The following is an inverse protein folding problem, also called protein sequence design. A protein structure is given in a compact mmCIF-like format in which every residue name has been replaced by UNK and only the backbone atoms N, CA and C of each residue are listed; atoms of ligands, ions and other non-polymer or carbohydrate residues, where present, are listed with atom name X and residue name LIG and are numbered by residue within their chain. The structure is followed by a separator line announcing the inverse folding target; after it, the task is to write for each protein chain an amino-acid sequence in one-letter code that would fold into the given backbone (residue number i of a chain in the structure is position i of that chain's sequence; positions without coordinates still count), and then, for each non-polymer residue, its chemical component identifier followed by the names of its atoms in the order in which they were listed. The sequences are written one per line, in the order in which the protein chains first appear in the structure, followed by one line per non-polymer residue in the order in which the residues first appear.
data_IF_087685880957
#
_entry.id   IF_087685880957
#
_cell.length_a   1.000
_cell.length_b   1.000
_cell.length_c   1.000
_cell.angle_alpha   90.00
_cell.angle_beta   90.00
_cell.angle_gamma   90.00
#
_symmetry.space_group_name_H-M   'P 1'
#
loop_
_entity.id
_entity.type
_entity.pdbx_description
1 polymer ?
#
# COMPACT_ATOMS: atom_id res chain seq x y z
N UNK A 1 22.38 -26.66 34.83
CA UNK A 1 21.77 -26.95 33.53
C UNK A 1 19.99 -26.50 34.01
N UNK A 2 19.06 -26.26 33.19
CA UNK A 2 17.82 -26.39 33.48
C UNK A 2 17.58 -27.60 32.61
N UNK A 3 16.18 -28.43 32.72
CA UNK A 3 16.23 -29.60 32.17
C UNK A 3 15.66 -29.80 30.56
N UNK A 4 16.53 -30.51 29.72
CA UNK A 4 15.78 -30.89 28.39
C UNK A 4 14.54 -31.21 28.60
N UNK A 5 13.16 -30.28 28.24
CA UNK A 5 12.34 -30.82 27.80
C UNK A 5 12.24 -31.29 26.27
N UNK A 6 11.58 -32.61 26.15
CA UNK A 6 11.60 -33.27 24.65
C UNK A 6 10.59 -32.93 23.85
N UNK A 7 11.03 -32.73 22.83
CA UNK A 7 10.36 -31.75 21.46
C UNK A 7 9.72 -32.46 21.33
N UNK A 8 8.50 -31.98 21.56
CA UNK A 8 6.99 -32.90 21.10
C UNK A 8 6.99 -32.36 19.65
N UNK A 9 6.35 -33.54 18.91
CA UNK A 9 6.35 -33.51 17.23
C UNK A 9 5.45 -31.81 16.93
N UNK A 10 4.76 -31.03 17.73
CA UNK A 10 4.17 -29.81 17.25
C UNK A 10 5.19 -28.82 17.49
N UNK A 11 6.13 -28.82 18.10
CA UNK A 11 7.70 -27.93 18.55
C UNK A 11 8.38 -28.21 17.09
N UNK A 12 8.14 -29.58 16.45
CA UNK A 12 9.29 -29.74 15.34
C UNK A 12 8.70 -28.94 14.18
N UNK A 13 6.92 -29.21 13.87
CA UNK A 13 6.17 -29.11 12.98
C UNK A 13 6.18 -27.40 12.85
N UNK A 14 6.09 -26.34 14.21
CA UNK A 14 6.32 -25.21 14.01
C UNK A 14 7.42 -25.21 13.58
N UNK A 15 8.81 -25.33 13.91
CA UNK A 15 10.24 -24.84 13.91
C UNK A 15 9.93 -24.85 11.94
N UNK A 16 9.60 -26.46 11.23
CA UNK A 16 9.71 -26.62 10.07
C UNK A 16 8.88 -25.90 9.01
N UNK A 17 7.58 -25.04 9.57
CA UNK A 17 6.86 -24.27 8.92
C UNK A 17 7.46 -22.34 9.20
N UNK A 18 8.11 -22.57 10.26
CA UNK A 18 8.34 -20.95 10.14
C UNK A 18 9.73 -20.97 9.67
N UNK A 19 10.50 -21.92 9.33
CA UNK A 19 11.79 -22.34 7.88
C UNK A 19 10.98 -22.10 6.79
N UNK A 20 9.72 -22.50 6.51
CA UNK A 20 9.52 -22.98 5.04
C UNK A 20 8.66 -21.16 4.77
N UNK A 21 8.45 -20.69 5.75
CA UNK A 21 7.90 -19.13 5.37
C UNK A 21 8.51 -18.08 5.38
N UNK A 22 10.12 -18.27 5.97
CA UNK A 22 11.43 -17.76 6.01
C UNK A 22 12.02 -17.77 4.53
N UNK A 23 11.94 -19.25 3.58
CA UNK A 23 12.02 -19.22 2.62
C UNK A 23 11.70 -18.48 1.72
N UNK A 24 9.97 -18.58 1.83
CA UNK A 24 9.01 -18.10 0.29
C UNK A 24 8.99 -16.73 0.60
N UNK A 25 8.99 -16.02 2.11
CA UNK A 25 9.11 -14.44 1.45
C UNK A 25 10.41 -13.58 1.52
N UNK A 26 11.71 -14.49 1.91
CA UNK A 26 12.57 -13.41 0.83
C UNK A 26 12.43 -13.76 -0.75
N UNK A 27 11.68 -15.71 -0.91
CA UNK A 27 11.37 -15.48 -2.72
C UNK A 27 10.63 -14.57 -2.87
N UNK A 28 9.26 -14.74 -2.27
CA UNK A 28 8.39 -13.29 -3.03
C UNK A 28 8.66 -12.33 -3.06
N UNK A 29 9.83 -11.87 -1.83
CA UNK A 29 10.36 -10.11 -2.13
C UNK A 29 11.64 -9.84 -2.62
N UNK A 30 11.97 -10.96 -3.63
CA UNK A 30 12.44 -10.82 -4.55
C UNK A 30 12.03 -10.93 -6.13
N UNK A 31 11.09 -11.34 -5.65
CA UNK A 31 10.14 -12.01 -7.24
C UNK A 31 9.80 -10.56 -7.98
N UNK A 32 9.51 -10.22 -9.10
CA UNK A 32 8.86 -9.28 -10.44
C UNK A 32 7.73 -8.99 -10.10
N UNK A 33 6.97 -9.54 -9.34
CA UNK A 33 5.42 -9.13 -8.39
C UNK A 33 5.51 -8.51 -7.56
N UNK A 34 6.38 -8.89 -6.35
CA UNK A 34 6.47 -8.39 -5.50
C UNK A 34 6.83 -6.68 -5.44
N UNK A 35 8.15 -6.33 -6.29
CA UNK A 35 8.06 -5.59 -7.70
C UNK A 35 7.88 -4.16 -8.08
N UNK A 36 6.72 -5.08 -8.73
CA UNK A 36 5.34 -4.22 -9.73
C UNK A 36 4.84 -3.85 -8.82
N UNK A 37 4.12 -4.27 -7.48
CA UNK A 37 3.34 -4.03 -6.75
C UNK A 37 3.23 -2.86 -5.82
N UNK A 38 4.30 -1.81 -5.84
CA UNK A 38 5.03 -1.15 -4.80
C UNK A 38 4.33 0.25 -5.18
N UNK A 39 2.71 0.41 -5.14
CA UNK A 39 2.24 1.64 -5.01
C UNK A 39 1.89 2.74 -3.83
N UNK A 40 1.97 4.03 -3.69
CA UNK A 40 2.05 4.74 -2.32
C UNK A 40 0.31 4.64 -2.22
N UNK A 41 -0.63 4.86 -1.23
CA UNK A 41 -1.38 4.78 -0.88
C UNK A 41 -2.67 4.43 -0.54
N UNK A 42 -2.74 3.67 0.14
CA UNK A 42 -4.45 3.06 0.98
C UNK A 42 -4.70 2.88 1.94
N UNK A 43 -4.58 3.49 3.06
CA UNK A 43 -4.25 3.26 4.92
C UNK A 43 -5.10 1.91 5.23
N UNK A 44 -5.53 1.18 4.53
CA UNK A 44 -6.07 -0.55 5.74
C UNK A 44 -5.28 -0.99 6.38
N UNK A 45 -4.06 -0.94 5.85
CA UNK A 45 -2.97 -1.82 6.68
C UNK A 45 -2.30 -1.98 7.79
N UNK A 46 -2.84 -0.12 8.30
CA UNK A 46 -2.54 0.15 10.05
C UNK A 46 -2.66 -0.72 10.76
N UNK A 47 -3.35 -1.69 10.94
CA UNK A 47 -3.99 -2.87 12.30
C UNK A 47 -3.11 -3.87 11.77
N UNK A 48 -3.01 -4.34 10.56
CA UNK A 48 -1.87 -5.50 10.21
C UNK A 48 -0.37 -4.86 10.55
N UNK A 49 0.33 -3.57 10.28
CA UNK A 49 1.42 -3.07 10.99
C UNK A 49 1.84 -2.95 12.15
N UNK A 50 0.77 -3.23 12.85
CA UNK A 50 1.03 -2.88 14.60
C UNK A 50 1.75 -4.24 15.21
N UNK A 51 0.95 -5.40 14.27
CA UNK A 51 1.77 -7.09 14.57
C UNK A 51 3.63 -6.68 14.58
N UNK A 52 3.89 -5.70 13.92
CA UNK A 52 5.16 -5.92 13.81
C UNK A 52 5.78 -7.02 12.74
N UNK A 53 4.90 -7.00 11.74
CA UNK A 53 5.36 -7.66 10.83
C UNK A 53 6.53 -8.84 11.27
N UNK A 54 7.87 -9.16 10.60
CA UNK A 54 8.35 -10.12 10.87
C UNK A 54 9.55 -9.90 11.50
N UNK A 55 9.78 -8.78 12.25
CA UNK A 55 10.71 -7.94 12.95
C UNK A 55 10.59 -8.55 13.83
N UNK A 56 12.30 -9.12 14.08
CA UNK A 56 12.23 -10.10 15.65
C UNK A 56 12.05 -9.27 16.95
N UNK A 57 11.24 -9.81 17.90
CA UNK A 57 10.87 -9.02 19.06
C UNK A 57 11.12 -10.49 19.88
N UNK A 58 12.24 -9.89 20.98
CA UNK A 58 12.60 -10.95 22.13
C UNK A 58 12.01 -11.16 23.52
N UNK A 59 11.95 -12.04 23.74
CA UNK A 59 11.56 -12.11 24.96
C UNK A 59 12.80 -12.13 26.01
N UNK A 60 12.10 -11.63 27.55
CA UNK A 60 10.86 -11.36 28.31
C UNK A 60 10.39 -9.98 27.76
N UNK A 61 8.96 -9.84 27.90
CA UNK A 61 8.60 -8.34 27.33
C UNK A 61 7.92 -7.94 28.86
N UNK A 62 8.42 -6.50 28.60
CA UNK A 62 7.28 -5.68 29.68
C UNK A 62 6.19 -5.80 30.12
N UNK A 63 5.80 -5.66 31.30
CA UNK A 63 4.42 -5.14 31.91
C UNK A 63 3.51 -3.92 30.54
N UNK A 64 4.53 -3.86 29.90
CA UNK A 64 3.85 -2.20 29.14
C UNK A 64 4.21 -3.06 27.58
N UNK A 65 4.16 -4.20 27.39
CA UNK A 65 4.42 -4.51 25.60
C UNK A 65 5.24 -4.40 25.18
N UNK A 66 6.70 -3.77 25.53
CA UNK A 66 7.68 -3.74 25.02
C UNK A 66 8.66 -4.71 24.48
N UNK A 67 9.32 -5.22 23.34
CA UNK A 67 10.25 -6.27 23.11
C UNK A 67 11.82 -5.81 23.65
N UNK A 68 12.53 -6.64 24.63
CA UNK A 68 13.82 -6.41 24.63
C UNK A 68 14.42 -5.56 24.37
N UNK A 69 14.28 -6.22 22.75
CA UNK A 69 15.30 -5.70 21.61
C UNK A 69 14.61 -4.55 20.68
N UNK A 70 13.78 -3.35 21.59
CA UNK A 70 12.91 -2.15 21.00
C UNK A 70 13.72 -1.62 19.66
N UNK A 71 15.07 -1.11 19.79
CA UNK A 71 16.05 -0.30 19.08
C UNK A 71 15.87 -1.48 18.38
N UNK A 72 16.60 -2.42 18.06
CA UNK A 72 16.48 -3.31 16.52
C UNK A 72 15.36 -3.84 15.96
N UNK A 73 14.08 -4.14 16.73
CA UNK A 73 12.83 -3.61 16.47
C UNK A 73 12.37 -2.43 15.82
N UNK A 74 13.07 -1.47 16.60
CA UNK A 74 12.19 0.22 15.62
C UNK A 74 13.19 0.01 14.59
N UNK A 75 14.54 -0.45 14.09
CA UNK A 75 14.89 -0.66 13.02
C UNK A 75 14.33 -1.21 12.11
N UNK A 76 13.84 -1.94 12.39
CA UNK A 76 13.06 -3.28 11.61
C UNK A 76 12.02 -2.71 10.97
N UNK A 77 11.07 -1.77 11.87
CA UNK A 77 9.93 -1.62 11.61
C UNK A 77 10.09 0.15 10.76
N UNK A 78 11.08 0.80 10.87
CA UNK A 78 11.16 1.98 10.62
C UNK A 78 12.11 1.84 9.08
N UNK A 79 12.66 0.95 8.91
CA UNK A 79 14.50 0.89 8.52
C UNK A 79 14.68 2.20 7.21
N UNK A 80 15.44 2.82 7.43
CA UNK A 80 15.53 3.89 6.34
C UNK A 80 16.50 2.81 5.33
N UNK A 81 16.17 2.66 4.45
CA UNK A 81 16.62 1.99 3.33
C UNK A 81 17.96 3.75 2.59
N UNK A 82 19.33 3.21 2.02
CA UNK A 82 20.35 4.30 1.62
C UNK A 82 19.20 5.10 0.95
N UNK A 83 18.13 5.05 0.56
CA UNK A 83 16.92 6.07 0.11
C UNK A 83 16.06 6.90 0.47
N UNK A 84 16.06 6.22 2.25
CA UNK A 84 14.91 6.32 2.85
C UNK A 84 13.87 6.18 3.34
N UNK A 85 13.38 4.85 2.51
CA UNK A 85 11.99 4.73 2.91
C UNK A 85 11.61 3.23 2.74
N UNK A 86 11.47 2.71 4.01
CA UNK A 86 10.40 1.09 3.98
C UNK A 86 9.61 1.59 5.01
N UNK A 87 8.24 1.62 4.41
CA UNK A 87 7.35 1.78 5.04
C UNK A 87 6.80 0.13 5.20
N UNK A 88 6.54 -0.45 5.84
CA UNK A 88 6.10 -1.62 6.35
C UNK A 88 4.78 -1.51 5.89
N UNK A 89 4.06 -0.72 6.55
CA UNK A 89 2.70 0.08 5.89
C UNK A 89 2.60 -0.22 4.95
N UNK A 90 3.19 0.41 3.86
CA UNK A 90 2.54 1.04 2.43
C UNK A 90 2.84 -0.40 1.72
N UNK A 91 3.83 -1.62 1.88
CA UNK A 91 3.75 -2.49 1.49
C UNK A 91 2.40 -3.64 1.54
N UNK A 92 2.21 -3.53 2.83
CA UNK A 92 1.09 -4.71 3.00
C UNK A 92 -0.50 -3.82 2.44
N UNK A 93 -0.30 -2.47 2.28
CA UNK A 93 -1.74 -1.79 2.24
C UNK A 93 -1.79 -2.23 0.42
N UNK A 94 -0.95 -2.11 -0.26
CA UNK A 94 -1.10 -2.64 -1.88
C UNK A 94 -0.73 -4.42 -2.23
N UNK A 95 -0.34 -4.70 -1.54
CA UNK A 95 -0.89 -6.23 -1.29
C UNK A 95 -1.98 -6.73 -1.27
N UNK A 96 -2.73 -5.41 0.09
CA UNK A 96 -3.75 -5.97 -0.06
C UNK A 96 -4.81 -5.61 -0.92
N UNK A 97 -4.61 -4.48 -1.19
CA UNK A 97 -5.40 -3.95 -2.79
C UNK A 97 -5.49 -4.82 -3.84
N UNK A 98 -4.25 -5.36 -4.23
CA UNK A 98 -4.08 -6.00 -5.45
C UNK A 98 -5.00 -7.26 -5.41
N UNK A 99 -4.34 -8.01 -3.93
CA UNK A 99 -5.14 -9.38 -3.69
C UNK A 99 -6.95 -9.03 -3.54
N UNK A 100 -7.37 -7.87 -2.87
CA UNK A 100 -8.68 -7.76 -3.26
C UNK A 100 -9.21 -7.45 -4.56
N UNK A 101 -8.36 -6.72 -5.47
CA UNK A 101 -9.20 -6.75 -6.88
C UNK A 101 -8.78 -7.74 -7.81
N UNK A 102 -8.23 -8.42 -7.64
CA UNK A 102 -7.88 -9.72 -8.16
C UNK A 102 -9.03 -10.42 -7.92
N UNK A 103 -9.17 -10.57 -6.80
CA UNK A 103 -10.28 -11.57 -6.36
C UNK A 103 -11.77 -11.37 -6.40
N UNK A 104 -12.06 -10.14 -6.59
CA UNK A 104 -13.06 -9.48 -6.85
C UNK A 104 -13.38 -10.00 -8.14
N UNK A 105 -12.37 -9.74 -9.02
CA UNK A 105 -12.83 -9.73 -10.76
C UNK A 105 -12.91 -11.21 -10.96
N UNK A 106 -12.00 -12.24 -10.33
CA UNK A 106 -12.09 -13.58 -10.15
C UNK A 106 -13.56 -14.17 -10.14
N UNK A 107 -14.16 -13.71 -8.95
CA UNK A 107 -15.27 -14.01 -8.06
C UNK A 107 -16.23 -13.64 -8.82
N UNK A 108 -16.34 -12.09 -9.41
CA UNK A 108 -17.07 -11.30 -9.94
C UNK A 108 -17.55 -12.56 -11.34
N UNK A 109 -16.39 -13.05 -12.06
CA UNK A 109 -16.09 -13.76 -13.16
C UNK A 109 -17.06 -15.26 -13.27
N UNK A 110 -16.01 -16.00 -12.12
CA UNK A 110 -17.09 -17.45 -11.64
C UNK A 110 -17.93 -16.97 -11.06
N UNK A 111 -18.65 -16.21 -10.43
CA UNK A 111 -19.74 -16.33 -9.82
C UNK A 111 -20.94 -15.68 -9.84
N UNK A 112 -20.79 -14.73 -11.70
CA UNK A 112 -21.50 -13.88 -12.16
C UNK A 112 -22.13 -13.24 -10.97
N UNK A 113 -22.11 -12.73 -10.09
CA UNK A 113 -22.54 -11.71 -9.24
C UNK A 113 -21.30 -10.34 -8.74
N UNK A 114 -21.90 -9.41 -8.82
CA UNK A 114 -21.34 -8.41 -8.94
C UNK A 114 -20.54 -7.92 -7.21
N UNK A 115 -20.29 -8.68 -6.75
CA UNK A 115 -19.69 -8.43 -5.03
C UNK A 115 -18.58 -8.17 -4.93
N UNK A 116 -18.36 -6.84 -4.47
CA UNK A 116 -16.64 -6.01 -4.14
C UNK A 116 -16.18 -7.53 -2.78
N UNK A 117 -15.00 -7.73 -2.76
CA UNK A 117 -14.85 -8.88 -1.94
C UNK A 117 -13.51 -7.89 -1.43
N UNK A 118 -13.77 -6.99 0.03
CA UNK A 118 -13.10 -6.57 0.53
C UNK A 118 -12.03 -7.14 2.10
N UNK A 119 -10.99 -6.40 2.20
CA UNK A 119 -10.07 -7.38 3.28
C UNK A 119 -10.63 -7.29 4.92
N UNK A 120 -10.82 -8.68 5.33
CA UNK A 120 -11.87 -8.58 6.39
C UNK A 120 -11.22 -7.71 7.63
N UNK A 121 -11.33 -6.36 8.04
CA UNK A 121 -10.76 -5.56 9.28
C UNK A 121 -10.59 -6.33 10.68
N UNK A 122 -12.13 -7.05 10.99
CA UNK A 122 -11.95 -7.45 12.17
C UNK A 122 -11.35 -9.00 12.09
N UNK A 123 -10.80 -9.42 10.84
CA UNK A 123 -10.12 -10.83 11.07
C UNK A 123 -8.62 -10.20 11.52
N UNK A 124 -8.35 -9.08 10.93
CA UNK A 124 -7.19 -8.48 10.99
C UNK A 124 -6.78 -7.90 12.18
N UNK A 125 -8.12 -7.45 13.19
CA UNK A 125 -7.63 -7.30 14.29
C UNK A 125 -7.42 -8.46 15.26
N UNK A 126 -8.12 -9.36 14.78
CA UNK A 126 -7.91 -10.74 15.86
C UNK A 126 -6.57 -11.17 15.34
N UNK A 127 -6.32 -11.19 14.53
CA UNK A 127 -5.04 -11.56 14.19
C UNK A 127 -3.81 -11.18 14.44
N UNK A 128 -4.06 -9.56 14.69
CA UNK A 128 -2.85 -8.39 15.39
C UNK A 128 -2.80 -8.63 16.51
N UNK A 129 -3.94 -8.26 17.45
CA UNK A 129 -3.95 -8.12 18.88
C UNK A 129 -4.18 -9.77 19.72
N UNK A 130 -4.84 -10.45 19.22
CA UNK A 130 -5.06 -11.56 19.60
C UNK A 130 -4.02 -12.86 19.60
N UNK A 131 -3.76 -12.90 18.20
CA UNK A 131 -2.82 -14.17 17.32
C UNK A 131 -1.32 -13.26 17.50
N UNK A 132 -0.80 -12.95 17.02
CA UNK A 132 0.90 -12.19 16.99
C UNK A 132 1.22 -11.44 17.92
N UNK A 133 0.20 -10.75 18.68
CA UNK A 133 0.33 -9.74 19.68
C UNK A 133 0.94 -8.15 19.29
N UNK A 134 0.48 -6.99 19.64
CA UNK A 134 1.08 -5.69 19.74
C UNK A 134 2.59 -6.09 18.90
N UNK A 135 3.06 -5.58 18.16
CA UNK A 135 4.80 -5.59 17.90
C UNK A 135 4.94 -7.43 18.08
N UNK A 136 4.50 -7.92 17.62
CA UNK A 136 4.98 -9.49 17.48
C UNK A 136 4.99 -9.83 19.11
N UNK A 137 4.85 -9.20 20.49
CA UNK A 137 4.65 -9.88 21.62
C UNK A 137 3.67 -10.73 22.25
N UNK A 138 2.99 -11.71 21.41
CA UNK A 138 2.27 -12.75 21.46
C UNK A 138 2.77 -13.99 21.75
N UNK A 139 2.05 -15.20 21.61
CA UNK A 139 2.73 -16.18 22.00
C UNK A 139 3.41 -17.33 20.76
N UNK A 140 2.84 -16.40 19.25
CA UNK A 140 2.54 -16.99 18.03
C UNK A 140 3.34 -15.86 17.16
N UNK A 141 4.59 -16.33 16.63
CA UNK A 141 4.85 -15.28 15.47
C UNK A 141 4.34 -15.07 14.88
N UNK A 142 4.60 -13.54 13.93
CA UNK A 142 3.78 -13.43 12.75
C UNK A 142 3.67 -14.32 11.78
N UNK A 143 4.76 -15.19 10.84
CA UNK A 143 5.25 -15.91 10.23
C UNK A 143 4.03 -17.24 10.24
N UNK A 144 3.98 -17.86 11.55
CA UNK A 144 3.51 -19.23 12.34
C UNK A 144 2.29 -18.89 11.75
N UNK A 145 1.20 -17.59 12.42
CA UNK A 145 0.24 -17.35 12.44
C UNK A 145 -0.22 -17.24 11.00
N UNK A 146 0.58 -16.18 10.02
CA UNK A 146 -0.04 -16.17 8.74
C UNK A 146 0.45 -17.40 7.92
N UNK A 147 0.65 -18.89 8.14
CA UNK A 147 0.97 -19.87 7.43
C UNK A 147 -0.45 -20.79 8.12
N UNK A 148 -0.84 -20.69 9.46
CA UNK A 148 -1.97 -21.21 9.58
C UNK A 148 -2.93 -20.39 8.86
N UNK A 149 -3.64 -18.90 7.93
CA UNK A 149 -4.33 -18.75 7.50
C UNK A 149 -4.23 -19.00 6.40
N UNK A 150 -2.56 -19.49 5.92
CA UNK A 150 -2.92 -20.04 4.21
C UNK A 150 -3.59 -21.35 4.35
N UNK A 151 -3.51 -22.02 5.05
CA UNK A 151 -3.80 -23.46 5.35
C UNK A 151 -5.20 -23.19 5.56
N UNK A 152 -5.76 -22.47 6.37
CA UNK A 152 -7.27 -22.19 6.57
C UNK A 152 -7.95 -21.92 5.54
N UNK A 153 -7.40 -20.87 4.22
CA UNK A 153 -7.47 -20.63 2.86
C UNK A 153 -7.79 -22.13 2.16
N UNK A 154 -7.05 -22.87 2.32
CA UNK A 154 -7.12 -24.14 1.20
C UNK A 154 -8.18 -25.13 2.25
N UNK A 155 -8.51 -24.93 3.33
CA UNK A 155 -9.31 -25.48 4.38
C UNK A 155 -11.02 -25.41 3.67
N UNK A 156 -10.83 -24.23 3.92
CA UNK A 156 -12.47 -23.22 3.01
C UNK A 156 -12.30 -23.67 1.50
N UNK A 157 -11.68 -23.62 0.89
CA UNK A 157 -11.86 -23.59 -0.56
C UNK A 157 -12.31 -24.78 -0.69
N UNK A 158 -11.66 -25.91 -0.18
CA UNK A 158 -12.34 -27.48 0.32
C UNK A 158 -13.79 -27.81 0.58
N UNK A 159 -13.92 -27.06 1.84
CA UNK A 159 -15.43 -27.31 2.22
C UNK A 159 -16.30 -26.37 1.19
N UNK A 160 -16.06 -25.28 0.50
CA UNK A 160 -16.50 -24.61 -0.81
C UNK A 160 -17.31 -25.85 -1.44
N UNK A 161 -15.69 -26.31 -2.17
CA UNK A 161 -15.61 -27.26 -3.34
C UNK A 161 -16.67 -28.68 -2.84
N UNK A 162 -16.93 -28.87 -1.76
CA UNK A 162 -17.68 -30.42 -1.55
C UNK A 162 -18.98 -29.72 -1.20
N UNK A 163 -19.29 -28.50 -1.08
CA UNK A 163 -20.97 -28.24 -0.87
C UNK A 163 -21.47 -28.04 0.85
N UNK A 164 -20.65 -28.57 1.57
CA UNK A 164 -20.12 -28.85 2.97
C UNK A 164 -20.49 -27.27 3.32
N UNK A 165 -20.35 -25.88 3.26
CA UNK A 165 -20.19 -24.48 3.09
C UNK A 165 -22.08 -24.68 3.72
N UNK A 166 -22.48 -24.57 2.40
CA UNK A 166 -24.33 -24.81 2.96
C UNK A 166 -25.22 -25.10 4.33
N UNK A 167 -24.17 -26.61 4.40
CA UNK A 167 -25.03 -27.34 5.62
C UNK A 167 -24.53 -26.45 6.63
N UNK A 168 -23.07 -26.33 6.63
CA UNK A 168 -22.42 -26.00 8.33
C UNK A 168 -23.47 -23.88 8.40
N UNK A 169 -23.66 -23.36 7.73
CA UNK A 169 -24.45 -22.40 7.81
C UNK A 169 -26.10 -22.29 8.02
N UNK A 170 -26.57 -23.87 7.70
CA UNK A 170 -28.01 -24.34 8.59
C UNK A 170 -27.68 -24.86 9.51
N UNK A 171 -27.02 -25.05 10.49
CA UNK A 171 -26.75 -25.49 11.47
C UNK A 171 -26.79 -24.23 12.75
N UNK A 172 -26.01 -23.16 11.96
CA UNK A 172 -26.01 -21.80 12.82
C UNK A 172 -27.69 -21.35 13.43
N UNK A 173 -27.79 -21.38 14.67
CA UNK A 173 -29.09 -20.97 14.98
C UNK A 173 -29.20 -19.24 14.73
N UNK A 174 -30.68 -18.88 14.05
CA UNK A 174 -30.82 -17.60 13.32
C UNK A 174 -30.54 -16.37 14.22
N UNK A 175 -30.37 -16.98 15.85
CA UNK A 175 -29.95 -16.27 16.91
C UNK A 175 -28.52 -15.39 16.83
N UNK A 176 -28.20 -16.35 16.94
CA UNK A 176 -26.43 -16.10 16.65
C UNK A 176 -25.87 -15.52 15.00
N UNK A 177 -26.72 -15.11 14.23
CA UNK A 177 -26.65 -15.07 12.74
C UNK A 177 -26.29 -13.44 12.73
N UNK A 178 -27.70 -13.33 13.78
CA UNK A 178 -28.43 -11.42 13.70
C UNK A 178 -27.51 -11.10 15.02
N UNK A 179 -27.03 -11.76 16.23
CA UNK A 179 -26.16 -10.90 17.15
C UNK A 179 -25.09 -11.21 16.72
N UNK A 180 -23.96 -11.58 15.71
CA UNK A 180 -23.30 -11.76 14.86
C UNK A 180 -22.71 -10.30 14.14
N UNK A 181 -23.74 -10.33 13.41
CA UNK A 181 -23.67 -8.73 12.56
C UNK A 181 -24.06 -7.88 13.59
N UNK A 182 -24.84 -7.34 14.50
CA UNK A 182 -24.74 -6.30 15.04
C UNK A 182 -23.14 -6.36 16.10
N UNK A 183 -22.42 -7.05 16.06
CA UNK A 183 -21.43 -7.14 17.16
C UNK A 183 -20.26 -6.81 15.71
N UNK A 184 -20.22 -7.16 14.61
CA UNK A 184 -19.54 -7.03 13.44
C UNK A 184 -19.28 -5.43 13.32
N UNK A 185 -21.36 -4.63 13.28
CA UNK A 185 -21.45 -3.33 13.21
C UNK A 185 -20.87 -2.77 14.16
N UNK A 186 -21.25 -2.80 15.42
CA UNK A 186 -20.77 -1.76 16.76
C UNK A 186 -18.92 -1.97 16.63
N UNK A 187 -18.48 -3.01 16.47
CA UNK A 187 -16.94 -3.05 15.90
C UNK A 187 -16.10 -2.00 15.22
N UNK A 188 -17.28 -1.98 13.99
CA UNK A 188 -16.74 -1.36 12.59
C UNK A 188 -17.21 0.04 13.08
N UNK A 189 -17.84 0.74 13.87
CA UNK A 189 -18.45 1.98 14.33
C UNK A 189 -17.11 2.61 14.97
N UNK A 190 -16.60 1.90 16.02
CA UNK A 190 -15.74 1.83 16.80
C UNK A 190 -14.37 2.36 15.96
N UNK A 191 -13.75 1.14 15.35
CA UNK A 191 -12.39 1.52 14.63
C UNK A 191 -12.69 2.69 13.38
N UNK A 192 -14.18 2.87 12.66
CA UNK A 192 -14.23 4.21 12.15
C UNK A 192 -14.07 5.69 12.90
N UNK A 193 -14.64 5.56 13.98
CA UNK A 193 -14.25 6.68 15.09
C UNK A 193 -12.91 6.86 15.25
N UNK A 194 -12.06 6.03 15.32
CA UNK A 194 -10.64 6.09 15.55
C UNK A 194 -9.42 6.53 14.20
N UNK A 195 -10.29 6.06 13.11
CA UNK A 195 -9.83 6.17 11.77
C UNK A 195 -10.27 7.58 11.18
N UNK A 196 -11.22 8.12 11.59
CA UNK A 196 -12.16 9.76 11.53
C UNK A 196 -10.78 10.68 11.55
N UNK A 197 -9.34 10.54 11.96
CA UNK A 197 -8.61 12.07 12.17
C UNK A 197 -7.49 11.42 10.78
N UNK A 198 -8.32 10.73 9.61
CA UNK A 198 -7.74 11.38 8.16
C UNK A 198 -8.51 12.14 7.41
N UNK A 199 -10.06 12.63 8.09
CA UNK A 199 -10.61 14.03 7.55
C UNK A 199 -9.95 15.05 7.64
N UNK A 200 -8.85 15.15 8.67
CA UNK A 200 -8.49 16.60 9.19
C UNK A 200 -7.21 16.81 8.04
N UNK A 201 -6.61 15.42 7.43
CA UNK A 201 -6.02 16.17 6.29
C UNK A 201 -5.85 16.16 5.00
N UNK A 202 -7.32 16.29 4.71
CA UNK A 202 -7.36 16.98 3.97
C UNK A 202 -7.30 17.91 3.24
N UNK A 203 -7.15 18.30 2.23
CA UNK A 203 -7.23 20.05 1.84
C UNK A 203 -8.12 20.79 1.92
N UNK A 204 -8.61 21.31 2.86
CA UNK A 204 -9.85 22.22 2.99
C UNK A 204 -10.11 23.85 2.37
N UNK A 205 -8.86 23.83 2.31
CA UNK A 205 -8.30 25.12 1.52
C UNK A 205 -9.08 25.31 -0.25
N UNK A 206 -8.53 24.29 -0.67
CA UNK A 206 -9.19 24.28 -2.07
C UNK A 206 -10.49 23.50 -2.22
N UNK A 207 -11.47 24.65 -2.89
CA UNK A 207 -12.57 24.44 -3.33
C UNK A 207 -12.96 23.07 -3.82
N UNK A 208 -11.98 22.58 -4.64
CA UNK A 208 -12.02 21.32 -6.01
C UNK A 208 -11.45 20.00 -4.89
N UNK A 209 -11.01 20.47 -4.23
CA UNK A 209 -10.37 18.84 -2.98
C UNK A 209 -11.98 18.92 -1.53
N UNK A 210 -12.29 20.12 -1.41
CA UNK A 210 -13.06 20.48 0.07
C UNK A 210 -14.29 19.48 -0.42
N UNK A 211 -15.08 20.44 -1.64
CA UNK A 211 -16.62 19.83 -1.80
C UNK A 211 -16.83 18.38 -1.87
N UNK A 212 -15.61 17.92 -2.90
CA UNK A 212 -16.23 16.49 -2.95
C UNK A 212 -15.80 15.81 -2.32
N UNK A 213 -14.29 15.56 -1.16
CA UNK A 213 -14.92 15.56 0.21
C UNK A 213 -15.45 15.31 0.98
N UNK A 214 -16.70 16.70 1.51
CA UNK A 214 -17.27 16.83 2.22
C UNK A 214 -18.71 15.99 1.66
N UNK A 215 -18.88 16.19 0.42
CA UNK A 215 -19.97 15.20 -0.55
C UNK A 215 -20.07 13.80 -0.06
N UNK A 216 -18.62 13.29 -0.55
CA UNK A 216 -18.32 11.95 -0.02
C UNK A 216 -18.82 11.77 1.28
N UNK A 217 -17.91 12.19 2.59
CA UNK A 217 -18.40 11.92 3.69
C UNK A 217 -19.67 11.87 4.08
N UNK A 218 -20.49 13.15 4.08
CA UNK A 218 -22.16 13.47 4.06
C UNK A 218 -22.84 11.98 3.17
N UNK A 219 -22.53 11.83 1.93
CA UNK A 219 -23.25 10.88 1.44
C UNK A 219 -23.46 9.22 1.91
N UNK A 220 -21.94 9.04 2.23
CA UNK A 220 -21.68 7.62 2.57
C UNK A 220 -22.64 7.03 3.51
N UNK A 221 -22.66 7.50 4.90
CA UNK A 221 -24.07 7.30 5.85
C UNK A 221 -25.23 7.06 5.77
N UNK A 222 -25.76 8.22 4.65
CA UNK A 222 -27.15 8.42 4.21
C UNK A 222 -27.43 7.74 3.38
N UNK A 223 -26.34 6.53 2.28
CA UNK A 223 -26.81 6.02 1.45
C UNK A 223 -26.98 4.68 1.71
N UNK A 224 -27.52 3.86 0.88
CA UNK A 224 -27.96 2.40 1.06
C UNK A 224 -26.62 1.80 0.64
N UNK A 225 -25.95 2.35 0.07
CA UNK A 225 -24.56 1.54 -0.43
C UNK A 225 -22.97 2.72 -0.06
N UNK A 226 -22.06 2.46 0.65
CA UNK A 226 -20.76 3.20 0.62
C UNK A 226 -20.18 3.30 -1.04
N UNK A 227 -20.75 2.64 -1.75
CA UNK A 227 -20.64 2.73 -3.32
C UNK A 227 -21.13 4.13 -4.13
N UNK A 228 -22.45 4.08 -3.74
CA UNK A 228 -22.46 5.16 -4.17
C UNK A 228 -22.46 6.72 -3.48
N UNK A 229 -21.68 6.82 -2.07
CA UNK A 229 -21.53 7.85 -1.78
C UNK A 229 -19.99 8.08 -2.09
N UNK A 230 -19.08 7.45 -2.20
CA UNK A 230 -17.79 7.35 -2.95
C UNK A 230 -17.70 7.63 -4.79
N UNK A 231 -19.19 6.94 -5.56
CA UNK A 231 -19.22 7.82 -6.84
C UNK A 231 -20.16 9.06 -7.15
N UNK A 232 -20.45 9.49 -5.73
CA UNK A 232 -21.16 11.13 -5.32
C UNK A 232 -19.60 11.83 -5.34
N UNK A 233 -19.13 11.13 -4.57
CA UNK A 233 -17.31 12.31 -4.24
C UNK A 233 -16.72 12.36 -5.68
N UNK A 234 -16.83 11.37 -6.56
CA UNK A 234 -15.92 10.97 -7.76
C UNK A 234 -16.51 12.24 -8.89
N UNK A 235 -18.05 11.95 -8.77
CA UNK A 235 -18.76 12.76 -10.11
C UNK A 235 -18.59 14.50 -9.60
N UNK A 236 -18.74 14.40 -8.47
CA UNK A 236 -18.48 16.27 -7.91
C UNK A 236 -17.07 16.68 -7.62
N UNK A 237 -15.85 15.45 -7.91
CA UNK A 237 -14.49 15.60 -8.19
C UNK A 237 -14.46 16.25 -9.54
N UNK A 238 -14.94 15.51 -10.38
CA UNK A 238 -14.84 15.29 -11.90
C UNK A 238 -15.83 16.51 -12.19
N UNK A 239 -17.18 16.68 -12.24
CA UNK A 239 -17.40 18.04 -12.16
C UNK A 239 -16.57 19.81 -12.03
N UNK A 240 -16.42 19.53 -10.86
CA UNK A 240 -15.75 20.88 -10.21
C UNK A 240 -14.40 21.31 -10.87
N UNK A 241 -13.37 19.95 -10.40
CA UNK A 241 -12.44 20.18 -11.49
C UNK A 241 -12.29 20.02 -13.04
N UNK A 242 -12.85 19.47 -13.93
CA UNK A 242 -13.39 19.36 -14.71
C UNK A 242 -13.83 20.79 -15.78
N UNK A 243 -14.36 21.29 -14.65
CA UNK A 243 -14.97 22.95 -15.37
C UNK A 243 -14.28 23.57 -15.07
N UNK A 244 -13.31 24.04 -13.67
CA UNK A 244 -11.94 24.82 -13.78
C UNK A 244 -10.99 24.89 -14.67
N UNK A 245 -10.70 23.11 -15.26
CA UNK A 245 -9.67 22.76 -16.31
C UNK A 245 -9.96 23.76 -17.35
N UNK A 246 -11.30 23.55 -17.88
CA UNK A 246 -12.10 24.11 -19.03
C UNK A 246 -11.90 25.77 -19.00
N UNK A 247 -11.99 26.14 -18.14
CA UNK A 247 -11.94 27.86 -17.59
C UNK A 247 -10.85 28.40 -17.83
N UNK A 248 -9.98 27.74 -17.05
CA UNK A 248 -8.14 27.91 -16.93
C UNK A 248 -7.76 27.55 -18.58
N UNK A 249 -8.38 26.79 -19.44
CA UNK A 249 -8.12 26.29 -20.65
C UNK A 249 -8.67 27.45 -21.39
N UNK A 250 -9.47 27.86 -21.83
CA UNK A 250 -10.01 29.09 -22.14
C UNK A 250 -9.80 30.30 -21.53
N UNK A 251 -9.61 30.58 -20.92
CA UNK A 251 -9.03 32.51 -20.38
C UNK A 251 -7.43 32.34 -20.77
N UNK A 252 -6.61 31.22 -21.15
CA UNK A 252 -5.22 31.46 -20.68
C UNK A 252 -4.38 31.81 -20.26
N UNK A 253 -4.97 31.15 -18.98
CA UNK A 253 -4.47 31.12 -17.40
C UNK A 253 -4.52 32.27 -16.50
N UNK A 254 -5.16 33.56 -17.43
CA UNK A 254 -5.70 35.05 -16.83
C UNK A 254 -6.57 34.72 -15.61
N UNK A 255 -7.75 34.13 -15.40
CA UNK A 255 -8.41 33.52 -14.60
C UNK A 255 -8.35 32.41 -13.75
N UNK A 256 -7.65 32.11 -12.53
CA UNK A 256 -7.47 31.17 -11.46
C UNK A 256 -8.34 31.26 -10.52
N UNK A 257 -9.14 30.24 -9.79
CA UNK A 257 -9.54 30.04 -8.84
C UNK A 257 -8.63 29.80 -7.64
N UNK A 258 -9.09 30.85 -6.40
CA UNK A 258 -8.34 30.98 -5.22
C UNK A 258 -8.07 29.66 -4.72
N UNK A 259 -6.73 30.14 -4.16
CA UNK A 259 -6.01 28.96 -3.52
C UNK A 259 -5.17 27.40 -4.75
N UNK A 260 -5.58 27.79 -5.94
CA UNK A 260 -5.56 26.82 -7.12
C UNK A 260 -3.85 26.29 -6.66
N UNK A 261 -2.98 26.83 -6.75
CA UNK A 261 -1.80 26.06 -5.99
C UNK A 261 -1.54 25.16 -5.14
N UNK A 262 -2.64 25.20 -3.81
CA UNK A 262 -2.68 24.33 -3.00
C UNK A 262 -3.08 23.02 -3.43
N UNK A 263 -3.57 22.60 -4.63
CA UNK A 263 -4.20 22.00 -5.16
C UNK A 263 -3.51 20.23 -5.15
N UNK A 264 -4.41 19.44 -4.66
CA UNK A 264 -3.02 18.02 -4.27
C UNK A 264 -2.95 17.44 -5.84
N UNK A 265 -2.22 17.67 -6.39
CA UNK A 265 -2.01 16.66 -7.87
C UNK A 265 -1.86 15.50 -7.75
N UNK A 266 -3.07 14.74 -8.42
CA UNK A 266 -2.50 13.11 -8.36
C UNK A 266 -1.86 13.03 -9.26
N UNK A 267 -0.68 12.08 -9.47
CA UNK A 267 0.36 11.85 -9.98
C UNK A 267 0.46 10.12 -10.07
N UNK A 268 0.16 10.18 -11.91
CA UNK A 268 -0.10 8.74 -12.12
C UNK A 268 1.39 7.95 -11.79
N UNK A 269 2.43 8.56 -12.03
CA UNK A 269 3.96 8.13 -11.62
C UNK A 269 4.10 8.17 -9.72
N UNK A 270 4.31 7.03 -9.34
CA UNK A 270 4.40 7.04 -7.63
C UNK A 270 5.88 7.31 -7.72
N UNK A 271 6.05 8.22 -6.60
CA UNK A 271 7.55 8.59 -6.18
C UNK A 271 8.06 7.59 -6.07
N UNK A 272 9.14 6.71 -6.86
CA UNK A 272 10.41 5.79 -6.73
C UNK A 272 10.52 4.95 -8.30
N UNK A 273 11.62 4.33 -7.95
CA UNK A 273 12.32 4.10 -9.19
C UNK A 273 11.05 2.81 -9.94
N UNK A 274 11.06 2.77 -11.35
CA UNK A 274 10.22 2.55 -12.25
C UNK A 274 10.60 0.82 -11.98
N UNK A 275 9.61 0.16 -11.92
CA UNK A 275 9.34 -1.39 -11.93
C UNK A 275 10.47 -1.99 -13.06
N UNK A 276 11.35 -3.01 -12.46
CA UNK A 276 12.19 -3.56 -13.66
C UNK A 276 11.64 -4.10 -15.02
N UNK A 277 10.25 -4.68 -15.22
CA UNK A 277 9.86 -4.24 -16.33
C UNK A 277 9.84 -3.55 -16.97
N UNK A 278 9.20 -2.31 -16.38
CA UNK A 278 9.00 -1.03 -17.24
C UNK A 278 10.57 -0.52 -17.92
N UNK A 279 11.73 -0.53 -16.77
CA UNK A 279 12.62 -0.76 -16.87
C UNK A 279 13.34 -1.44 -18.69
N UNK A 280 13.08 -2.79 -18.18
CA UNK A 280 13.82 -3.50 -19.33
C UNK A 280 13.35 -2.88 -20.65
N UNK A 281 11.85 -2.80 -20.65
CA UNK A 281 11.25 -2.55 -22.00
C UNK A 281 11.53 -1.08 -22.39
N UNK A 282 12.20 0.14 -21.68
CA UNK A 282 12.63 1.13 -21.73
C UNK A 282 13.37 1.24 -22.35
N UNK A 283 14.46 -0.11 -21.84
CA UNK A 283 16.00 -0.31 -22.09
C UNK A 283 15.63 -1.26 -23.75
N UNK A 284 14.92 -1.73 -23.32
CA UNK A 284 14.66 -2.31 -25.21
C UNK A 284 14.18 -1.70 -26.03
N UNK A 285 13.69 -0.47 -26.15
CA UNK A 285 12.79 0.36 -27.01
C UNK A 285 13.84 1.38 -27.18
N UNK A 286 14.93 1.58 -26.39
CA UNK A 286 16.31 2.20 -26.31
C UNK A 286 16.59 1.92 -26.91
N UNK A 287 17.46 0.78 -26.99
CA UNK A 287 18.14 -0.24 -28.01
C UNK A 287 17.67 -0.30 -29.58
N UNK A 288 16.48 -0.72 -29.20
CA UNK A 288 15.40 -0.94 -30.99
C UNK A 288 15.80 0.30 -31.37
N UNK A 289 15.72 1.33 -30.50
CA UNK A 289 15.63 2.86 -31.46
C UNK A 289 17.04 3.09 -31.76
N UNK A 290 17.74 3.28 -31.27
CA UNK A 290 19.47 2.83 -31.54
C UNK A 290 20.15 2.05 -32.48
N UNK A 291 19.45 0.79 -32.81
CA UNK A 291 19.77 -0.04 -33.81
C UNK A 291 18.96 0.71 -35.10
N UNK A 292 18.48 1.22 -35.25
CA UNK A 292 17.68 1.86 -36.71
C UNK A 292 18.54 2.91 -36.78
N UNK A 293 19.31 3.82 -36.08
CA UNK A 293 20.39 4.85 -35.72
C UNK A 293 21.58 4.08 -36.32
N UNK A 294 21.82 3.08 -36.22
CA UNK A 294 22.92 2.32 -36.34
C UNK A 294 23.18 1.62 -37.84
N UNK A 295 21.64 1.51 -38.50
CA UNK A 295 21.78 1.26 -39.50
C UNK A 295 21.69 2.08 -40.43
N UNK A 296 20.98 3.67 -40.00
CA UNK A 296 21.00 4.77 -41.10
C UNK A 296 22.68 4.74 -41.15
N UNK A 297 23.50 4.44 -39.81
CA UNK A 297 24.64 5.60 -40.15
C UNK A 297 25.94 4.52 -40.76
N UNK A 298 25.33 3.24 -41.20
CA UNK A 298 26.10 2.06 -41.91
C UNK A 298 26.26 2.38 -43.47
N UNK A 299 25.56 3.53 -44.09
CA UNK A 299 24.68 3.41 -45.28
C UNK A 299 25.50 4.79 -45.63
N UNK A 300 26.58 5.16 -44.66
CA UNK A 300 26.48 6.80 -45.46
C UNK A 300 28.41 6.39 -45.53
N UNK A 301 29.26 6.02 -44.64
CA UNK A 301 30.59 5.86 -45.10
C UNK A 301 31.21 5.23 -46.24
N UNK A 302 31.19 5.22 -47.28
CA UNK A 302 32.06 4.92 -48.04
C UNK A 302 32.50 6.34 -48.72
N UNK A 303 33.46 6.43 -48.01
CA UNK A 303 35.06 7.93 -48.48
C UNK A 303 35.20 8.83 -47.62
N UNK A 304 36.32 8.50 -47.05
CA UNK A 304 37.65 9.49 -47.20
C UNK A 304 37.19 10.50 -45.70
N UNK A 305 38.44 10.05 -45.21
CA UNK A 305 39.03 11.61 -43.95
C UNK A 305 38.79 11.28 -42.59
N UNK A 306 40.55 11.00 -41.84
CA UNK A 306 40.76 11.19 -40.50
C UNK A 306 40.67 12.33 -39.61
N UNK A 307 40.64 11.99 -38.61
CA UNK A 307 41.20 12.92 -37.43
C UNK A 307 39.80 13.07 -36.37
N UNK A 308 40.56 13.21 -34.86
CA UNK A 308 40.01 13.93 -33.24
C UNK A 308 39.05 13.29 -33.25
N UNK A 309 39.34 12.42 -32.31
CA UNK A 309 38.71 11.77 -30.84
C UNK A 309 38.72 13.03 -30.01
N UNK A 310 37.78 14.03 -29.97
CA UNK A 310 37.73 15.35 -28.96
C UNK A 310 36.62 14.99 -28.12
N UNK A 311 37.65 15.46 -26.61
CA UNK A 311 37.05 15.28 -25.17
C UNK A 311 35.60 16.22 -25.26
N UNK A 312 34.55 15.36 -24.85
CA UNK A 312 33.52 16.07 -24.17
C UNK A 312 33.56 16.78 -23.31
N UNK A 313 33.19 18.06 -22.65
CA UNK A 313 34.15 18.84 -21.40
C UNK A 313 33.18 18.69 -20.60
N UNK A 314 33.56 18.65 -19.38
CA UNK A 314 32.63 18.80 -18.02
C UNK A 314 32.12 19.80 -17.47
N UNK A 315 32.24 21.11 -18.47
CA UNK A 315 32.28 22.29 -17.70
C UNK A 315 30.58 23.25 -17.55
N UNK A 316 29.85 22.41 -18.55
CA UNK A 316 28.32 22.51 -18.94
C UNK A 316 27.46 22.00 -17.78
N UNK A 317 27.91 21.14 -16.63
CA UNK A 317 27.27 20.65 -15.95
C UNK A 317 27.19 21.47 -14.83
N UNK A 318 28.75 21.90 -14.10
CA UNK A 318 28.89 22.61 -13.61
C UNK A 318 28.13 24.63 -13.24
N UNK A 319 28.15 24.50 -14.29
CA UNK A 319 27.35 25.96 -14.10
C UNK A 319 25.54 25.45 -14.01
N UNK A 320 25.11 24.51 -14.98
CA UNK A 320 23.38 24.04 -14.11
C UNK A 320 23.85 23.84 -12.69
N UNK A 321 24.29 23.08 -12.25
CA UNK A 321 24.72 23.40 -10.95
C UNK A 321 24.45 24.18 -9.90
N UNK A 322 25.33 25.54 -10.09
CA UNK A 322 25.26 26.65 -9.61
C UNK A 322 23.72 27.29 -9.97
N UNK A 323 23.18 27.72 -11.10
CA UNK A 323 22.00 27.97 -10.81
C UNK A 323 20.58 27.67 -9.99
N UNK A 324 20.62 26.44 -10.03
CA UNK A 324 19.89 25.56 -9.15
C UNK A 324 19.78 25.71 -7.67
N UNK A 325 20.82 26.12 -7.12
CA UNK A 325 21.29 26.31 -5.99
C UNK A 325 20.51 28.06 -5.28
N UNK A 326 20.35 28.99 -6.26
CA UNK A 326 19.94 30.56 -6.05
C UNK A 326 18.54 30.62 -6.21
N UNK A 327 17.49 29.66 -6.69
CA UNK A 327 16.01 29.68 -6.14
C UNK A 327 15.60 29.58 -4.90
N UNK A 328 15.03 30.65 -4.33
CA UNK A 328 14.99 30.83 -3.30
C UNK A 328 14.28 29.48 -2.33
N UNK A 329 14.21 28.73 -1.35
CA UNK A 329 13.82 27.43 -1.06
C UNK A 329 12.27 28.00 -0.60
N UNK A 330 11.07 26.92 -0.86
CA UNK A 330 9.99 27.64 -0.39
C UNK A 330 10.17 27.46 1.55
N UNK A 331 9.90 28.47 2.01
CA UNK A 331 10.05 28.79 3.83
C UNK A 331 8.87 27.03 4.11
N UNK A 332 9.62 26.26 5.12
CA UNK A 332 8.52 25.54 5.67
C UNK A 332 7.83 26.28 6.58
N UNK A 333 6.37 25.97 6.50
CA UNK A 333 5.60 26.67 7.83
C UNK A 333 5.93 26.09 9.29
N UNK A 334 5.99 27.19 9.93
CA UNK A 334 6.76 27.35 11.42
C UNK A 334 5.60 26.20 12.01
N UNK A 335 6.13 25.39 13.44
CA UNK A 335 5.37 24.59 13.85
C UNK A 335 4.24 25.86 14.92
N UNK A 336 2.91 25.10 14.62
CA UNK A 336 2.17 26.02 15.19
C UNK A 336 2.27 26.33 16.66
N UNK A 337 1.93 27.45 17.06
CA UNK A 337 2.37 27.59 18.56
C UNK A 337 0.71 27.33 19.02
N UNK A 338 0.85 26.10 19.84
CA UNK A 338 -0.74 26.13 20.76
C UNK A 338 -0.95 27.70 21.39
N UNK A 339 -2.28 28.37 21.17
CA UNK A 339 -3.04 29.13 22.11
C UNK A 339 -4.12 28.50 22.48
N UNK A 340 -4.58 27.85 23.77
CA UNK A 340 -5.35 27.58 24.51
C UNK A 340 -6.87 27.61 23.98
#
# INVERSE_FOLDING_TARGET
MPPNKPDNWFQRWRKRVSDLTLRMNTTVARSPAGRFFRLKGSEHAFILAESGYDCPCEKPWTAKGTCKNMDAWMECYEVRFPDGKLDVKHDLIIATSAVAGFSSILFGLCTNLPVGLGPGMGLNAYFTYQVVGVKGTGAINYRVALTAVFIEGWIFLFLALTGLRHWLVKIIPGTIKIASGVGIGITLILVGCMMIRQVAKINWSYIGDAIPSFVTLAFIPFSYSCAYGLIAGLFTYTVINGSIWIIVKLSGEKILPDNYEMKQYWTWRPPGDKPWIVRAVLRLIYWVKHRKDRAASFSLNSGDDMGLAEQYPSDRASKAATEAQDTPRPTSPEPFRRVY
#
